data_IF_823156454961
#
_entry.id   IF_823156454961
#
_cell.length_a   1.000
_cell.length_b   1.000
_cell.length_c   1.000
_cell.angle_alpha   90.00
_cell.angle_beta   90.00
_cell.angle_gamma   90.00
#
_symmetry.space_group_name_H-M   'P 1'
#
loop_
_entity.id
_entity.type
_entity.pdbx_description
1 polymer ?
#
# COMPACT_ATOMS: atom_id res chain seq x y z
N UNK A 1 2.04 1.55 27.55
CA UNK A 1 1.80 1.07 26.26
C UNK A 1 1.90 -0.64 26.35
N UNK A 2 1.21 -1.75 26.80
CA UNK A 2 1.12 -2.81 26.73
C UNK A 2 2.01 -3.68 25.85
N UNK A 3 3.38 -4.34 26.69
CA UNK A 3 4.29 -5.43 25.71
C UNK A 3 3.65 -5.90 25.27
N UNK A 4 2.81 -6.84 25.70
CA UNK A 4 2.04 -7.76 24.64
C UNK A 4 1.84 -7.42 23.60
N UNK A 5 1.28 -6.19 23.22
CA UNK A 5 1.09 -5.64 22.22
C UNK A 5 2.40 -5.24 21.25
N UNK A 6 3.07 -4.61 21.94
CA UNK A 6 4.33 -4.39 21.06
C UNK A 6 5.52 -6.16 20.32
N UNK A 7 4.84 -6.99 21.18
CA UNK A 7 5.69 -8.02 21.11
C UNK A 7 4.72 -8.36 19.88
N UNK A 8 2.60 -8.20 19.54
CA UNK A 8 2.34 -9.21 18.75
C UNK A 8 2.63 -8.13 17.55
N UNK A 9 2.90 -7.07 17.32
CA UNK A 9 3.40 -6.10 16.16
C UNK A 9 4.90 -6.72 15.77
N UNK A 10 6.12 -6.78 16.60
CA UNK A 10 7.07 -7.45 16.08
C UNK A 10 7.13 -8.58 15.65
N UNK A 11 6.32 -9.81 16.12
CA UNK A 11 5.81 -10.61 15.48
C UNK A 11 5.01 -10.64 14.12
N UNK A 12 4.26 -9.70 13.80
CA UNK A 12 3.64 -9.58 12.66
C UNK A 12 4.74 -9.10 11.52
N UNK A 13 5.46 -8.58 11.90
CA UNK A 13 6.63 -7.55 10.94
C UNK A 13 7.49 -8.99 10.41
N UNK A 14 8.13 -9.59 11.23
CA UNK A 14 8.82 -11.23 11.46
C UNK A 14 7.93 -11.99 10.14
N UNK A 15 6.47 -12.12 10.58
CA UNK A 15 6.04 -12.86 9.27
C UNK A 15 5.62 -12.74 7.93
N UNK A 16 5.56 -11.20 7.98
CA UNK A 16 5.07 -10.11 6.49
C UNK A 16 6.91 -10.35 6.04
N UNK A 17 7.95 -10.06 6.75
CA UNK A 17 9.37 -10.89 5.93
C UNK A 17 9.39 -11.89 5.75
N UNK A 18 8.85 -12.89 6.32
CA UNK A 18 8.91 -14.57 5.83
C UNK A 18 7.89 -14.99 4.71
N UNK A 19 6.56 -14.15 4.77
CA UNK A 19 5.96 -14.59 3.94
C UNK A 19 5.99 -14.12 2.36
N UNK A 20 7.35 -12.85 2.22
CA UNK A 20 7.13 -11.85 1.52
C UNK A 20 7.18 -13.05 -0.32
N UNK A 21 7.78 -13.38 -0.09
CA UNK A 21 7.59 -14.45 -1.47
C UNK A 21 6.43 -14.70 -1.70
N UNK A 22 5.45 -15.23 -1.37
CA UNK A 22 3.70 -15.64 -1.67
C UNK A 22 3.20 -14.85 -2.77
N UNK A 23 3.26 -13.36 -2.48
CA UNK A 23 2.88 -12.06 -2.57
C UNK A 23 3.43 -11.60 -3.64
N UNK A 24 4.63 -11.26 -3.58
CA UNK A 24 5.43 -10.65 -4.74
C UNK A 24 5.71 -10.47 -6.25
N UNK A 25 5.61 -11.99 -6.99
CA UNK A 25 5.25 -12.18 -8.26
C UNK A 25 4.05 -11.85 -8.73
N UNK A 26 3.11 -11.77 -7.54
CA UNK A 26 1.48 -11.30 -8.01
C UNK A 26 1.49 -9.85 -7.94
N UNK A 27 2.39 -9.44 -7.06
CA UNK A 27 2.45 -8.36 -6.97
C UNK A 27 2.48 -7.02 -7.94
N UNK A 28 3.99 -7.70 -8.56
CA UNK A 28 4.75 -7.12 -9.58
C UNK A 28 3.67 -7.15 -10.90
N UNK A 29 3.18 -8.47 -11.16
CA UNK A 29 2.37 -8.40 -12.43
C UNK A 29 1.55 -7.43 -12.35
N UNK A 30 0.95 -7.12 -10.81
CA UNK A 30 -0.26 -6.59 -10.85
C UNK A 30 -0.17 -4.89 -11.47
N UNK A 31 0.84 -4.38 -10.76
CA UNK A 31 1.70 -3.29 -11.35
C UNK A 31 2.02 -3.44 -12.32
N UNK A 32 2.69 -4.17 -13.23
CA UNK A 32 3.38 -4.00 -14.46
C UNK A 32 2.08 -3.66 -16.10
N UNK A 33 2.84 -1.95 -16.34
CA UNK A 33 1.93 -1.80 -17.05
C UNK A 33 1.10 -0.18 -16.89
N UNK A 34 1.48 0.01 -15.83
CA UNK A 34 0.79 1.16 -14.73
C UNK A 34 1.77 2.31 -14.39
N UNK A 35 1.73 3.42 -15.58
CA UNK A 35 2.45 4.12 -14.89
C UNK A 35 2.46 5.35 -13.71
N UNK A 36 1.42 5.16 -13.32
CA UNK A 36 1.33 5.68 -11.97
C UNK A 36 0.18 4.40 -11.20
N UNK A 37 0.90 5.23 -9.32
CA UNK A 37 0.29 4.25 -8.35
C UNK A 37 -0.18 5.44 -7.23
N UNK A 38 -1.78 5.18 -7.83
CA UNK A 38 -2.56 5.97 -6.66
C UNK A 38 -2.11 5.27 -4.87
N UNK A 39 -2.27 5.75 -3.93
CA UNK A 39 -2.06 5.15 -2.50
C UNK A 39 -2.99 6.05 -1.87
N UNK A 40 -3.85 5.29 -0.84
CA UNK A 40 -4.97 5.77 -0.35
C UNK A 40 -5.15 4.98 1.08
N UNK A 41 -5.11 5.94 2.23
CA UNK A 41 -5.56 5.99 3.60
C UNK A 41 -6.55 6.40 4.49
N UNK A 42 -6.87 6.22 5.15
CA UNK A 42 -7.96 6.95 6.27
C UNK A 42 -7.32 7.18 8.00
N UNK A 43 -7.53 7.95 8.02
CA UNK A 43 -6.71 7.88 9.50
C UNK A 43 -5.59 7.36 9.78
N UNK A 44 -4.86 6.95 11.03
CA UNK A 44 -3.69 6.41 11.05
C UNK A 44 -2.82 6.05 10.21
N UNK A 45 -3.32 5.16 9.25
CA UNK A 45 -2.91 4.29 8.19
C UNK A 45 -2.01 5.09 6.83
N UNK A 46 -3.02 6.68 7.11
CA UNK A 46 -2.69 7.55 6.37
C UNK A 46 -0.91 7.94 6.20
N UNK A 47 -0.27 7.77 7.20
CA UNK A 47 1.16 7.40 7.66
C UNK A 47 1.77 6.44 6.44
N UNK A 48 0.97 5.17 6.30
CA UNK A 48 1.59 4.41 5.48
C UNK A 48 1.70 4.50 3.83
N UNK A 49 0.27 4.98 3.91
CA UNK A 49 0.03 5.64 2.58
C UNK A 49 1.04 6.31 2.32
N UNK A 50 1.28 7.79 2.77
CA UNK A 50 2.10 8.72 2.42
C UNK A 50 3.97 8.25 2.30
N UNK A 51 3.69 7.37 3.31
CA UNK A 51 5.48 6.81 3.39
C UNK A 51 5.52 5.50 1.87
N UNK A 52 4.70 4.94 1.62
CA UNK A 52 4.18 4.00 0.34
C UNK A 52 4.66 4.71 -0.94
N UNK A 53 3.74 5.88 -1.16
CA UNK A 53 3.81 6.60 -2.24
C UNK A 53 5.72 7.50 -2.05
N UNK A 54 6.17 8.10 -1.43
CA UNK A 54 7.26 8.16 -1.36
C UNK A 54 8.28 6.96 -1.83
N UNK A 55 8.05 6.03 -1.49
CA UNK A 55 9.32 5.01 -1.92
C UNK A 55 8.91 3.94 -2.83
N UNK A 56 7.77 4.43 -3.71
CA UNK A 56 7.20 4.49 -5.47
C UNK A 56 8.21 5.20 -5.82
N UNK A 57 8.31 6.66 -5.40
CA UNK A 57 8.85 7.25 -6.70
C UNK A 57 10.47 7.57 -6.04
N UNK A 58 10.75 7.27 -5.18
CA UNK A 58 12.51 6.92 -4.62
C UNK A 58 13.19 5.74 -5.26
N UNK A 59 12.69 4.78 -5.19
CA UNK A 59 13.67 3.27 -5.38
C UNK A 59 12.63 2.96 -6.23
N UNK A 60 11.34 3.20 -7.25
CA UNK A 60 10.77 2.62 -8.20
C UNK A 60 10.81 3.78 -9.52
N UNK A 61 11.21 5.20 -8.97
CA UNK A 61 11.05 5.98 -10.15
C UNK A 61 10.04 6.20 -10.86
N UNK A 62 8.60 5.43 -10.43
CA UNK A 62 7.28 5.89 -10.88
C UNK A 62 6.62 6.87 -10.00
N UNK A 63 6.01 7.58 -10.84
CA UNK A 63 4.95 8.43 -10.06
C UNK A 63 3.61 7.85 -8.85
N UNK A 64 3.61 8.72 -7.67
CA UNK A 64 2.77 8.19 -7.06
C UNK A 64 2.29 9.26 -6.14
N UNK A 65 1.30 8.78 -5.77
CA UNK A 65 0.74 10.28 -4.58
C UNK A 65 -0.24 9.66 -3.59
N UNK A 66 0.05 10.01 -2.86
CA UNK A 66 -1.03 9.57 -1.40
C UNK A 66 -2.13 10.37 -1.22
N UNK A 67 -3.41 10.07 -1.14
CA UNK A 67 -4.45 10.76 -0.97
C UNK A 67 -5.69 9.99 0.58
N UNK A 68 -5.86 10.79 1.07
CA UNK A 68 -7.08 10.84 2.05
C UNK A 68 -8.38 10.13 1.22
N UNK A 69 -8.99 8.83 1.29
CA UNK A 69 -9.81 8.52 1.14
C UNK A 69 -11.09 9.47 0.62
N UNK A 70 -11.20 10.61 1.60
CA UNK A 70 -12.22 11.44 1.63
C UNK A 70 -11.70 12.52 -0.27
N UNK A 71 -10.93 13.13 -0.27
CA UNK A 71 -10.29 13.85 -0.98
C UNK A 71 -10.26 12.84 -2.37
N UNK A 72 -9.86 11.97 -2.44
CA UNK A 72 -9.82 10.54 -3.66
C UNK A 72 -11.42 10.48 -3.96
N UNK A 73 -12.13 10.75 -3.51
CA UNK A 73 -13.70 11.18 -3.67
C UNK A 73 -14.34 12.10 -4.73
N UNK A 74 -14.14 13.29 -4.21
CA UNK A 74 -13.75 14.50 -4.48
C UNK A 74 -13.07 14.83 -5.51
N UNK A 75 -13.11 13.96 -6.73
CA UNK A 75 -12.42 14.38 -7.63
C UNK A 75 -11.42 13.32 -8.15
N UNK A 76 -10.31 13.08 -7.50
CA UNK A 76 -9.61 11.93 -8.22
C UNK A 76 -10.25 10.90 -8.61
N UNK A 77 -11.04 9.97 -7.57
CA UNK A 77 -12.34 9.23 -8.44
C UNK A 77 -12.67 9.21 -10.08
N UNK A 78 -12.77 10.60 -10.48
CA UNK A 78 -12.86 10.68 -12.30
C UNK A 78 -11.52 10.21 -13.51
N UNK A 79 -10.44 9.37 -12.33
CA UNK A 79 -9.10 8.78 -12.89
C UNK A 79 -9.37 7.32 -13.23
N UNK A 80 -10.06 7.00 -12.54
CA UNK A 80 -10.51 5.43 -12.36
C UNK A 80 -10.92 4.96 -13.59
N UNK A 81 -10.25 4.11 -13.97
CA UNK A 81 -11.25 3.22 -15.19
C UNK A 81 -10.19 1.99 -15.33
N UNK A 82 -10.11 1.39 -16.91
CA UNK A 82 -9.06 0.50 -17.25
C UNK A 82 -7.59 0.97 -16.72
N UNK A 83 -6.65 0.34 -16.60
CA UNK A 83 -5.33 1.00 -16.46
C UNK A 83 -5.06 2.05 -15.04
N UNK A 84 -5.68 2.02 -14.56
CA UNK A 84 -5.76 2.58 -12.87
C UNK A 84 -5.62 1.79 -12.13
N UNK A 85 -4.25 1.57 -10.84
CA UNK A 85 -4.25 1.24 -9.95
C UNK A 85 -4.12 1.95 -8.33
N UNK A 86 -4.25 1.42 -7.28
CA UNK A 86 -4.22 1.84 -6.50
C UNK A 86 -3.80 1.10 -5.15
N UNK A 87 -3.36 1.71 -4.09
CA UNK A 87 -2.95 0.91 -2.80
C UNK A 87 -4.32 1.38 -1.65
N UNK A 88 -4.90 0.18 -1.25
CA UNK A 88 -5.67 0.88 -0.15
C UNK A 88 -5.04 0.50 1.38
N UNK A 89 -4.93 1.14 2.25
CA UNK A 89 -4.86 0.78 3.63
C UNK A 89 -6.17 0.78 4.32
N UNK A 90 -6.71 -0.24 5.34
CA UNK A 90 -7.18 -0.56 6.00
C UNK A 90 -7.79 -1.27 7.13
N UNK A 91 -7.84 -1.12 8.40
CA UNK A 91 -8.18 -1.97 9.61
C UNK A 91 -9.52 -1.78 9.54
N UNK A 92 -9.68 -3.30 10.22
CA UNK A 92 -11.21 -3.66 10.62
C UNK A 92 -11.92 -2.90 11.77
N UNK A 93 -11.40 -2.59 12.52
CA UNK A 93 -11.71 -2.20 14.00
C UNK A 93 -11.39 -0.23 14.03
N UNK A 94 -10.99 0.14 12.53
CA UNK A 94 -10.81 1.73 12.37
C UNK A 94 -12.58 2.11 11.97
N UNK A 95 -12.75 3.23 12.98
CA UNK A 95 -14.01 3.94 12.66
C UNK A 95 -14.36 4.02 10.94
N UNK A 96 -13.56 3.76 10.43
CA UNK A 96 -13.87 4.37 8.66
C UNK A 96 -13.68 3.55 7.89
N UNK A 97 -13.19 2.09 8.46
CA UNK A 97 -13.65 1.33 7.58
C UNK A 97 -14.53 0.78 6.38
N UNK A 98 -15.14 0.89 6.98
CA UNK A 98 -16.50 0.78 5.46
C UNK A 98 -16.37 1.35 4.98
N UNK A 99 -16.09 2.49 4.60
CA UNK A 99 -15.58 3.70 3.80
C UNK A 99 -14.24 3.60 3.00
N UNK A 100 -13.63 3.12 3.33
CA UNK A 100 -12.31 2.34 2.40
C UNK A 100 -12.43 1.36 2.02
N UNK A 101 -13.33 0.26 2.52
CA UNK A 101 -14.20 -1.27 1.64
C UNK A 101 -14.71 -0.42 0.08
N UNK A 102 -15.96 0.67 1.02
CA UNK A 102 -16.46 0.79 -0.05
C UNK A 102 -16.07 1.75 -1.18
N UNK A 103 -15.38 2.45 -0.64
CA UNK A 103 -13.89 3.13 -1.96
C UNK A 103 -13.42 1.79 -2.83
N UNK A 104 -12.82 1.11 -2.15
CA UNK A 104 -12.29 -0.01 -3.02
C UNK A 104 -13.04 -0.72 -3.89
N UNK A 105 -14.27 -1.14 -3.48
CA UNK A 105 -15.77 -1.82 -4.30
C UNK A 105 -16.24 -0.43 -5.76
N UNK A 106 -15.89 0.58 -4.88
CA UNK A 106 -16.12 2.06 -6.31
C UNK A 106 -15.45 1.52 -7.17
N UNK A 107 -14.14 1.34 -6.95
CA UNK A 107 -12.44 1.29 -7.83
C UNK A 107 -12.93 0.35 -8.71
N UNK A 108 -13.12 -0.76 -8.01
CA UNK A 108 -13.25 -2.32 -8.66
C UNK A 108 -14.37 -2.22 -9.49
N UNK A 109 -15.55 -1.27 -9.36
CA UNK A 109 -16.75 -1.39 -10.56
C UNK A 109 -16.36 -0.39 -11.46
N UNK A 110 -15.41 0.41 -11.26
CA UNK A 110 -15.03 0.97 -12.55
C UNK A 110 -14.02 0.44 -13.62
N UNK A 111 -13.42 -0.92 -13.20
CA UNK A 111 -12.19 -1.63 -14.02
C UNK A 111 -11.16 -1.22 -13.61
N UNK A 112 -10.92 -0.44 -12.14
CA UNK A 112 -9.74 -0.33 -11.90
C UNK A 112 -9.09 -1.34 -10.93
N UNK A 113 -7.51 -1.63 -10.82
CA UNK A 113 -7.28 -2.40 -9.99
C UNK A 113 -6.96 -2.07 -8.32
N UNK A 114 -7.28 -3.33 -7.73
CA UNK A 114 -6.58 -2.48 -6.20
C UNK A 114 -5.59 -3.85 -5.93
N UNK A 115 -4.66 -3.18 -4.70
CA UNK A 115 -3.79 -4.09 -3.76
C UNK A 115 -4.65 -3.38 -2.43
N UNK A 116 -5.19 -4.47 -2.01
CA UNK A 116 -5.64 -3.96 -0.24
C UNK A 116 -4.52 -4.40 0.43
N UNK A 117 -4.15 -3.87 1.51
CA UNK A 117 -3.72 -3.71 2.69
C UNK A 117 -4.34 -3.60 4.32
N UNK A 118 -4.81 -5.12 4.91
CA UNK A 118 -5.63 -4.98 5.66
C UNK A 118 -5.36 -5.88 6.71
N UNK A 119 -6.20 -6.30 7.98
CA UNK A 119 -6.04 -6.98 8.96
C UNK A 119 -6.79 -8.19 8.54
N UNK A 120 -7.65 -8.15 7.94
CA UNK A 120 -9.01 -8.94 7.38
C UNK A 120 -9.22 -9.30 6.38
N UNK A 121 -9.60 -10.14 5.30
CA UNK A 121 -9.91 -10.04 4.29
C UNK A 121 -11.75 -9.70 4.00
N UNK A 122 -11.40 -8.58 2.51
CA UNK A 122 -12.69 -7.80 2.15
C UNK A 122 -13.69 -8.82 2.03
N UNK A 123 -13.99 -9.51 1.94
CA UNK A 123 -14.89 -11.24 1.36
C UNK A 123 -15.55 -10.89 -0.27
N UNK A 124 -14.70 -9.50 -0.72
CA UNK A 124 -14.95 -9.50 -2.68
C UNK A 124 -13.69 -10.29 -3.20
N UNK A 125 -14.59 -10.78 -4.13
CA UNK A 125 -14.26 -11.72 -5.27
C UNK A 125 -13.88 -10.66 -6.38
N UNK A 126 -12.33 -10.43 -6.66
CA UNK A 126 -12.22 -9.90 -8.55
C UNK A 126 -10.47 -9.92 -8.27
N UNK A 127 -10.94 -10.19 -9.99
CA UNK A 127 -9.46 -10.75 -11.08
C UNK A 127 -8.72 -9.31 -10.83
N UNK A 128 -9.42 -7.96 -10.51
CA UNK A 128 -8.31 -7.15 -10.21
C UNK A 128 -7.89 -6.31 -8.67
N UNK A 129 -8.55 -7.60 -7.81
CA UNK A 129 -8.46 -7.31 -6.41
C UNK A 129 -6.99 -8.16 -6.05
N UNK A 130 -6.36 -7.87 -5.19
CA UNK A 130 -4.86 -8.23 -4.60
C UNK A 130 -5.40 -8.31 -3.75
N UNK A 131 -5.19 -8.95 -2.19
CA UNK A 131 -5.31 -8.46 -0.75
C UNK A 131 -3.80 -9.19 0.16
N UNK A 132 -3.53 -8.51 0.24
CA UNK A 132 -2.60 -8.63 1.58
C UNK A 132 -2.84 -8.37 3.30
N UNK A 133 -2.64 -9.59 3.97
CA UNK A 133 -3.95 -9.77 5.05
C UNK A 133 -2.03 -9.44 6.32
N UNK A 134 -2.27 -8.74 7.27
CA UNK A 134 -1.49 -8.18 7.68
C UNK A 134 -2.39 -8.29 9.33
N UNK A 135 -1.81 -9.25 10.07
CA UNK A 135 -2.75 -9.03 11.42
C UNK A 135 -1.98 -8.25 12.51
N UNK A 136 -2.85 -7.06 13.09
CA UNK A 136 -2.54 -6.69 14.02
C UNK A 136 -4.27 -6.14 15.08
N UNK A 137 -3.69 -6.24 15.79
CA UNK A 137 -5.20 -6.15 17.26
C UNK A 137 -5.57 -4.47 17.03
N UNK A 138 -4.46 -3.69 17.00
CA UNK A 138 -4.36 -2.22 17.39
C UNK A 138 -4.45 -1.90 16.44
N UNK A 139 -5.74 -0.88 15.24
CA UNK A 139 -5.71 -0.05 14.47
C UNK A 139 -4.19 1.34 14.52
N UNK A 140 -4.00 2.01 15.62
CA UNK A 140 -2.97 2.63 15.87
C UNK A 140 -1.73 2.45 15.70
N UNK A 141 -1.57 1.28 15.64
CA UNK A 141 -0.17 -0.02 15.42
C UNK A 141 0.16 -0.01 14.24
N UNK A 142 -1.53 -0.62 13.55
CA UNK A 142 -1.37 -1.11 12.14
C UNK A 142 -0.69 -0.82 11.14
N UNK A 143 -0.34 0.35 11.30
CA UNK A 143 1.00 1.43 10.15
C UNK A 143 2.21 0.79 10.03
N UNK A 144 2.74 0.03 11.31
CA UNK A 144 3.97 -0.50 11.51
C UNK A 144 3.88 -1.74 10.43
N UNK A 145 3.19 -2.91 10.69
CA UNK A 145 3.64 -4.14 10.33
C UNK A 145 3.02 -3.85 8.80
N UNK A 146 2.05 -2.95 8.44
CA UNK A 146 1.26 -3.07 7.19
C UNK A 146 2.00 -2.17 5.94
N UNK A 147 3.09 -1.62 6.45
CA UNK A 147 4.25 -1.40 5.76
C UNK A 147 4.75 -1.86 4.95
N UNK A 148 4.70 -3.08 5.67
CA UNK A 148 6.58 -4.29 5.16
C UNK A 148 6.18 -4.56 4.29
N UNK A 149 5.06 -6.00 3.72
CA UNK A 149 4.37 -6.03 2.29
C UNK A 149 4.94 -5.22 1.58
N UNK A 150 4.54 -3.51 1.66
CA UNK A 150 4.32 -2.74 0.37
C UNK A 150 6.45 -2.54 0.55
N UNK A 151 6.88 -2.28 1.41
CA UNK A 151 8.42 -2.08 1.10
C UNK A 151 8.83 -3.53 0.29
N UNK A 152 8.74 -4.42 0.72
CA UNK A 152 8.98 -5.92 -0.19
C UNK A 152 8.52 -5.74 -1.50
N UNK A 153 7.57 -5.31 -1.81
CA UNK A 153 7.01 -4.60 -3.29
C UNK A 153 7.38 -4.03 -4.11
N UNK A 154 7.71 -2.82 -3.05
CA UNK A 154 8.51 -2.12 -4.16
C UNK A 154 10.25 -2.44 -4.29
N UNK A 155 10.88 -3.09 -3.58
CA UNK A 155 11.88 -3.43 -3.63
C UNK A 155 12.10 -4.26 -4.91
N UNK A 156 11.12 -5.74 -5.25
CA UNK A 156 10.69 -6.65 -5.99
C UNK A 156 10.46 -5.81 -7.33
N UNK A 157 9.67 -4.84 -7.47
CA UNK A 157 9.00 -4.07 -8.56
C UNK A 157 10.08 -3.32 -8.92
N UNK A 158 10.99 -2.36 -8.08
CA UNK A 158 12.28 -1.89 -8.65
C UNK A 158 13.46 -2.76 -9.57
N UNK A 159 13.67 -4.17 -8.99
CA UNK A 159 14.37 -5.19 -9.48
C UNK A 159 14.09 -5.33 -10.40
N UNK A 160 12.60 -5.87 -10.89
CA UNK A 160 11.57 -6.08 -11.86
C UNK A 160 12.01 -4.82 -13.62
N UNK A 161 12.18 -3.39 -13.17
CA UNK A 161 12.43 -2.52 -13.60
C UNK A 161 14.26 -2.31 -14.10
N UNK A 162 14.57 -3.36 -13.42
CA UNK A 162 16.36 -3.36 -13.71
C UNK A 162 16.88 -1.89 -12.62
N UNK A 163 16.15 -1.19 -11.75
CA UNK A 163 16.85 -0.64 -10.86
C UNK A 163 17.66 -1.12 -9.57
N UNK A 164 18.43 -0.87 -9.04
CA UNK A 164 18.87 0.05 -7.78
C UNK A 164 18.16 -0.01 -6.80
N UNK A 165 17.38 -1.07 -5.62
CA UNK A 165 16.54 -0.09 -4.89
C UNK A 165 17.33 0.46 -4.19
N UNK A 166 16.71 2.18 -3.70
CA UNK A 166 17.52 3.01 -2.94
C UNK A 166 18.53 3.73 -3.00
N UNK A 167 19.09 3.91 -4.82
CA UNK A 167 19.97 4.45 -4.98
C UNK A 167 19.37 5.25 -5.96
N UNK A 168 19.76 7.01 -5.60
CA UNK A 168 19.55 8.29 -6.03
C UNK A 168 20.16 8.54 -7.22
N UNK A 169 19.38 9.11 -8.02
CA UNK A 169 19.66 9.28 -9.50
C UNK A 169 20.06 11.34 -9.16
N UNK A 170 19.33 12.23 -8.60
CA UNK A 170 19.29 13.33 -8.59
C UNK A 170 19.38 13.68 -7.45
N UNK A 171 19.48 13.28 -6.01
CA UNK A 171 19.68 13.13 -4.70
C UNK A 171 20.44 12.49 -4.15
N UNK A 172 20.62 12.61 -2.67
CA UNK A 172 21.27 12.26 -1.71
C UNK A 172 20.79 11.48 -0.49
N UNK A 173 21.17 10.38 -0.22
CA UNK A 173 20.49 10.47 1.33
C UNK A 173 20.63 11.05 2.38
N UNK A 174 20.99 12.02 2.53
CA UNK A 174 21.53 13.15 3.36
C UNK A 174 20.88 14.75 2.01
N UNK A 175 20.01 15.23 2.26
CA UNK A 175 20.42 16.68 1.27
C UNK A 175 21.48 17.59 2.24
N UNK A 176 22.36 17.80 1.24
CA UNK A 176 23.20 19.01 1.48
C UNK A 176 23.27 20.28 0.99
N UNK A 177 22.24 20.29 -0.14
CA UNK A 177 21.99 21.24 -0.95
C UNK A 177 20.12 21.85 -0.70
N UNK A 178 19.93 22.57 0.12
CA UNK A 178 18.11 23.31 -0.43
C UNK A 178 18.05 24.77 -1.37
#
# INVERSE_FOLDING_TARGET
MDNALLDSVVREVGLQLEKGGIYLSRSVAFLSGHPFVQVIGRGTVFASAAQTALMFMEATKTPASALLGGEFRHGPLEMVGPGFICIIYAHSRSGVYRQSIRLMADVLSFNGKVILVSDISSGIESVNLLEINVHCGDPDLFAIPSIVPVQLIVNAWAEEMELVPGSFTHGAKVTSIE
#
